data_IF_863111751582
#
_entry.id   IF_863111751582
#
_cell.length_a   1.000
_cell.length_b   1.000
_cell.length_c   1.000
_cell.angle_alpha   90.00
_cell.angle_beta   90.00
_cell.angle_gamma   90.00
#
_symmetry.space_group_name_H-M   'P 1'
#
loop_
_entity.id
_entity.type
_entity.pdbx_description
1 polymer ?
#
# COMPACT_ATOMS: atom_id res chain seq x y z
N UNK A 1 -34.58 -15.06 -4.92
CA UNK A 1 -33.36 -15.20 -5.26
C UNK A 1 -33.11 -14.24 -4.70
N UNK A 2 -32.09 -14.29 -3.70
CA UNK A 2 -30.93 -13.63 -2.71
C UNK A 2 -30.18 -12.63 -4.07
N UNK A 3 -29.54 -11.21 -3.58
CA UNK A 3 -28.93 -10.30 -3.94
C UNK A 3 -28.12 -10.28 -3.06
N UNK A 4 -26.84 -9.54 -3.63
CA UNK A 4 -25.52 -9.24 -3.00
C UNK A 4 -24.91 -8.00 -3.30
N UNK A 5 -24.22 -6.96 -2.89
CA UNK A 5 -23.67 -6.43 -3.03
C UNK A 5 -22.04 -5.94 -4.10
N UNK A 6 -22.61 -5.18 -4.96
CA UNK A 6 -21.35 -5.11 -5.97
C UNK A 6 -20.54 -3.92 -5.89
N UNK A 7 -19.84 -3.66 -5.35
CA UNK A 7 -18.78 -2.52 -5.12
C UNK A 7 -18.37 -2.01 -6.48
N UNK A 8 -18.43 -0.99 -7.07
CA UNK A 8 -16.95 -0.52 -8.12
C UNK A 8 -16.66 0.70 -8.09
N UNK A 9 -15.30 0.39 -7.94
CA UNK A 9 -14.84 2.00 -7.46
C UNK A 9 -14.82 2.81 -9.35
N UNK A 10 -15.16 4.23 -8.82
CA UNK A 10 -15.05 5.22 -10.25
C UNK A 10 -13.29 4.64 -11.32
N UNK A 11 -12.32 4.46 -10.40
CA UNK A 11 -11.15 4.42 -11.31
C UNK A 11 -11.71 2.77 -12.35
N UNK A 12 -12.27 2.35 -11.74
CA UNK A 12 -12.37 0.66 -12.47
C UNK A 12 -13.23 1.09 -13.78
N UNK A 13 -14.79 1.65 -13.60
CA UNK A 13 -15.59 2.24 -14.62
C UNK A 13 -14.95 2.65 -15.74
N UNK A 14 -14.13 3.82 -15.10
CA UNK A 14 -13.64 4.68 -15.89
C UNK A 14 -12.95 3.99 -17.09
N UNK A 15 -11.62 3.23 -16.80
CA UNK A 15 -11.29 2.02 -17.11
C UNK A 15 -11.79 1.74 -18.35
N UNK A 16 -12.64 0.51 -18.05
CA UNK A 16 -13.90 -0.12 -18.32
C UNK A 16 -14.53 0.00 -19.30
N UNK A 17 -14.50 1.51 -19.65
CA UNK A 17 -15.65 1.87 -20.55
C UNK A 17 -14.41 2.49 -22.14
N UNK A 18 -13.23 2.56 -21.28
CA UNK A 18 -12.38 3.06 -22.75
C UNK A 18 -11.38 2.12 -23.07
N UNK A 19 -11.85 0.91 -22.09
CA UNK A 19 -10.76 -0.59 -22.37
C UNK A 19 -11.75 -1.77 -22.32
N UNK A 20 -13.07 -1.90 -23.03
CA UNK A 20 -13.70 -2.84 -22.51
C UNK A 20 -12.87 -4.51 -22.85
N UNK A 21 -13.23 -5.10 -21.78
CA UNK A 21 -12.67 -6.65 -22.13
C UNK A 21 -11.41 -6.93 -21.55
N UNK A 22 -10.41 -5.85 -21.30
CA UNK A 22 -9.53 -5.51 -20.80
C UNK A 22 -9.09 -6.80 -19.51
N UNK A 23 -7.75 -7.53 -19.79
CA UNK A 23 -7.44 -8.57 -19.44
C UNK A 23 -6.70 -8.31 -17.73
N UNK A 24 -6.84 -6.71 -17.64
CA UNK A 24 -6.84 -6.40 -16.15
C UNK A 24 -7.76 -6.09 -15.46
N UNK A 25 -8.92 -6.21 -15.83
CA UNK A 25 -10.33 -6.46 -15.03
C UNK A 25 -10.31 -7.73 -14.14
N UNK A 26 -10.26 -7.17 -12.67
CA UNK A 26 -10.49 -8.24 -11.56
C UNK A 26 -11.61 -7.98 -10.55
N UNK A 27 -12.69 -8.99 -10.45
CA UNK A 27 -13.66 -9.30 -9.98
C UNK A 27 -13.49 -10.11 -8.80
N UNK A 28 -13.40 -10.11 -7.62
CA UNK A 28 -13.73 -10.99 -6.27
C UNK A 28 -15.09 -11.22 -5.83
N UNK A 29 -15.16 -12.23 -5.47
CA UNK A 29 -16.56 -12.90 -5.26
C UNK A 29 -16.78 -13.56 -3.85
N UNK A 30 -17.39 -13.09 -2.97
CA UNK A 30 -17.58 -13.86 -1.75
C UNK A 30 -18.99 -14.35 -1.39
N UNK A 31 -19.69 -14.49 -0.78
CA UNK A 31 -21.14 -15.01 -0.91
C UNK A 31 -22.15 -14.27 -0.34
N UNK A 32 -21.13 -13.44 0.64
CA UNK A 32 -21.74 -11.97 0.74
C UNK A 32 -21.72 -10.48 -0.11
N UNK A 33 -20.66 -10.67 -1.11
CA UNK A 33 -19.98 -9.61 -1.34
C UNK A 33 -19.06 -9.57 -2.67
N UNK A 34 -19.58 -8.66 -3.88
CA UNK A 34 -18.52 -8.80 -5.15
C UNK A 34 -18.03 -7.40 -5.05
N UNK A 35 -16.13 -7.49 -5.41
CA UNK A 35 -15.36 -6.20 -5.50
C UNK A 35 -15.13 -6.13 -6.65
N UNK A 36 -14.86 -5.11 -7.42
CA UNK A 36 -14.36 -4.68 -8.82
C UNK A 36 -13.19 -3.69 -8.62
N UNK A 37 -12.03 -4.56 -9.42
CA UNK A 37 -11.03 -3.83 -9.07
C UNK A 37 -9.75 -3.81 -10.73
N UNK A 38 -8.71 -3.33 -10.34
CA UNK A 38 -8.37 -3.95 -11.90
C UNK A 38 -6.62 -4.49 -11.37
N UNK A 39 -5.62 -5.24 -11.84
CA UNK A 39 -4.86 -5.33 -11.88
C UNK A 39 -3.78 -4.18 -12.54
N UNK A 40 -2.95 -3.58 -11.29
CA UNK A 40 -2.55 -2.53 -11.99
C UNK A 40 -0.71 -2.97 -11.83
N UNK A 41 -1.27 -3.83 -13.26
CA UNK A 41 0.58 -4.13 -14.36
C UNK A 41 0.85 -3.50 -14.92
N UNK A 42 -0.30 -2.70 -15.52
CA UNK A 42 0.16 -1.34 -16.34
C UNK A 42 0.48 0.00 -16.25
N UNK A 43 0.30 0.76 -16.24
CA UNK A 43 0.98 2.15 -16.29
C UNK A 43 -0.69 2.74 -16.79
N UNK A 44 -1.24 2.62 -17.44
CA UNK A 44 -2.95 2.77 -18.17
C UNK A 44 -3.54 2.66 -16.80
N UNK A 45 -3.60 1.39 -16.24
CA UNK A 45 -4.16 0.64 -15.18
C UNK A 45 -3.76 1.67 -13.84
N UNK A 46 -2.64 2.19 -13.51
CA UNK A 46 -1.93 2.70 -12.60
C UNK A 46 -2.74 4.38 -12.47
N UNK A 47 -2.29 4.98 -13.80
CA UNK A 47 -2.91 6.04 -14.16
C UNK A 47 -4.13 6.47 -13.88
N UNK A 48 -5.16 5.01 -14.26
CA UNK A 48 -6.98 5.61 -13.65
C UNK A 48 -7.02 5.67 -12.59
N UNK A 49 -6.27 5.04 -11.38
CA UNK A 49 -6.57 5.12 -9.92
C UNK A 49 -5.91 6.20 -9.33
N UNK A 50 -3.93 6.59 -9.92
CA UNK A 50 -3.29 7.35 -9.14
C UNK A 50 -3.79 9.21 -9.01
N UNK A 51 -4.37 8.99 -10.86
CA UNK A 51 -4.48 10.30 -11.23
C UNK A 51 -5.37 10.95 -10.56
N UNK A 52 -6.68 10.39 -10.36
CA UNK A 52 -8.06 10.83 -9.78
C UNK A 52 -8.03 10.89 -8.21
N UNK A 53 -8.55 12.20 -7.83
CA UNK A 53 -9.04 11.86 -6.55
C UNK A 53 -9.73 11.25 -5.85
N UNK A 54 -10.80 10.88 -7.03
CA UNK A 54 -12.09 10.11 -6.46
C UNK A 54 -11.94 9.11 -7.41
N UNK A 55 -10.78 7.85 -7.42
CA UNK A 55 -10.98 6.30 -7.94
C UNK A 55 -11.22 5.58 -6.98
N UNK A 56 -11.59 6.07 -6.11
CA UNK A 56 -12.34 5.02 -4.86
C UNK A 56 -13.90 5.67 -4.46
N UNK A 57 -14.38 6.93 -5.20
CA UNK A 57 -16.14 7.04 -5.09
C UNK A 57 -16.53 5.46 -5.24
N UNK A 58 -17.47 4.75 -4.76
CA UNK A 58 -18.15 3.49 -5.04
C UNK A 58 -19.50 3.62 -5.60
N UNK A 59 -19.39 3.25 -6.87
CA UNK A 59 -21.52 2.79 -6.92
C UNK A 59 -21.23 1.23 -6.46
N UNK A 60 -22.92 1.70 -6.10
CA UNK A 60 -23.10 0.29 -5.21
C UNK A 60 -24.15 -0.05 -6.16
N UNK A 61 -24.00 -1.75 -6.62
CA UNK A 61 -25.08 -2.52 -7.38
C UNK A 61 -25.52 -3.45 -6.75
N UNK A 62 -26.64 -4.40 -7.13
CA UNK A 62 -26.33 -5.63 -6.75
C UNK A 62 -26.76 -6.35 -8.04
N UNK A 63 -25.95 -7.82 -7.36
CA UNK A 63 -26.12 -9.13 -7.91
C UNK A 63 -26.57 -10.39 -7.43
N UNK A 64 -26.74 -11.04 -8.16
CA UNK A 64 -27.65 -12.69 -7.72
C UNK A 64 -26.34 -13.18 -6.88
N UNK A 65 -26.57 -14.10 -6.19
CA UNK A 65 -25.43 -14.82 -4.95
C UNK A 65 -25.05 -15.85 -6.36
N UNK A 66 -23.88 -16.22 -6.35
CA UNK A 66 -23.14 -17.24 -6.85
C UNK A 66 -22.77 -18.47 -5.99
N UNK A 67 -23.21 -19.79 -6.13
CA UNK A 67 -23.31 -20.58 -5.29
C UNK A 67 -21.53 -21.37 -4.66
N UNK A 68 -21.10 -21.55 -5.20
CA UNK A 68 -19.78 -21.41 -4.94
C UNK A 68 -19.02 -20.62 -4.45
N UNK A 69 -19.05 -19.13 -4.16
CA UNK A 69 -18.12 -18.40 -3.31
C UNK A 69 -17.73 -18.54 -2.25
N UNK A 70 -16.61 -18.22 -1.55
CA UNK A 70 -15.76 -18.19 -0.56
C UNK A 70 -16.85 -17.04 0.51
N UNK A 71 -16.71 -17.68 1.89
CA UNK A 71 -17.23 -16.82 2.90
C UNK A 71 -16.17 -15.32 3.43
N UNK A 72 -16.55 -14.42 2.94
CA UNK A 72 -15.53 -13.33 3.98
C UNK A 72 -16.08 -13.04 5.02
N UNK A 73 -15.74 -13.39 6.11
CA UNK A 73 -16.28 -13.60 7.30
C UNK A 73 -16.79 -12.03 8.05
N UNK A 74 -17.75 -11.82 8.74
CA UNK A 74 -18.15 -10.33 9.01
C UNK A 74 -17.41 -9.26 10.03
N UNK A 75 -15.99 -10.22 10.57
CA UNK A 75 -14.99 -9.47 11.14
C UNK A 75 -13.70 -8.84 9.94
N UNK A 76 -13.63 -10.11 8.97
CA UNK A 76 -12.81 -9.79 8.26
C UNK A 76 -13.18 -8.02 7.40
N UNK A 77 -14.66 -8.46 7.28
CA UNK A 77 -15.10 -7.61 6.43
C UNK A 77 -15.16 -6.26 6.87
N UNK A 78 -15.38 -6.24 8.23
CA UNK A 78 -15.31 -5.34 9.17
C UNK A 78 -13.53 -4.49 9.91
N UNK A 79 -12.61 -5.29 9.85
CA UNK A 79 -11.89 -4.73 9.86
C UNK A 79 -10.71 -4.63 8.82
N UNK A 80 -11.51 -4.63 7.36
CA UNK A 80 -10.77 -3.80 6.33
C UNK A 80 -11.43 -2.72 6.16
N UNK A 81 -13.11 -3.22 6.18
CA UNK A 81 -13.95 -1.52 5.97
C UNK A 81 -13.10 -0.21 7.19
N UNK A 82 -12.59 -0.67 8.45
CA UNK A 82 -12.54 0.12 9.43
C UNK A 82 -10.65 0.79 9.21
N UNK A 83 -10.16 -0.13 8.32
CA UNK A 83 -9.00 0.07 7.59
C UNK A 83 -8.72 1.11 6.62
N UNK A 84 -9.96 0.84 6.19
CA UNK A 84 -10.02 1.75 4.78
C UNK A 84 -10.44 3.67 5.02
N UNK A 85 -11.93 3.24 6.23
CA UNK A 85 -12.02 4.79 6.88
C UNK A 85 -10.54 5.03 7.50
N UNK A 86 -9.86 4.48 8.03
CA UNK A 86 -8.77 4.64 8.66
C UNK A 86 -7.31 5.92 7.48
N UNK A 87 -7.49 4.83 6.35
CA UNK A 87 -6.58 5.77 5.10
C UNK A 87 -7.54 6.84 4.62
N UNK A 88 -8.16 7.25 4.92
CA UNK A 88 -9.17 8.29 4.40
C UNK A 88 -9.48 9.57 5.58
N UNK A 89 -8.72 9.03 6.83
CA UNK A 89 -8.67 10.45 7.50
C UNK A 89 -8.51 11.48 6.86
N UNK A 90 -8.53 12.65 7.14
CA UNK A 90 -8.08 13.88 6.41
C UNK A 90 -6.63 14.35 7.19
N UNK A 91 -6.04 14.67 6.33
CA UNK A 91 -4.74 15.45 6.29
C UNK A 91 -3.48 14.66 7.10
N UNK A 92 -3.64 13.60 6.57
CA UNK A 92 -2.20 12.54 7.35
C UNK A 92 -1.61 12.31 5.73
N UNK A 93 -0.38 12.73 6.13
CA UNK A 93 0.49 11.77 5.15
C UNK A 93 0.54 10.34 4.98
N UNK A 94 0.99 9.34 4.31
CA UNK A 94 1.08 7.97 3.90
C UNK A 94 1.23 7.01 5.29
N UNK A 95 2.76 7.92 5.55
CA UNK A 95 3.10 7.33 7.30
C UNK A 95 2.24 6.98 8.18
N UNK A 96 2.15 8.61 8.12
CA UNK A 96 1.15 8.75 9.69
C UNK A 96 -0.29 8.30 9.33
N UNK A 97 -0.57 7.52 8.14
CA UNK A 97 -2.06 6.82 8.06
C UNK A 97 -1.59 5.32 7.92
N UNK A 98 -0.60 4.88 7.43
CA UNK A 98 -0.24 3.44 8.27
C UNK A 98 0.12 3.47 10.18
N UNK A 99 1.03 4.26 10.37
CA UNK A 99 0.60 4.24 11.90
C UNK A 99 -0.65 4.42 12.33
N UNK A 100 -1.50 5.10 12.46
CA UNK A 100 -2.71 4.96 12.65
C UNK A 100 -3.55 3.45 12.61
N UNK A 101 -3.32 2.75 11.46
CA UNK A 101 -3.70 1.47 10.82
C UNK A 101 -3.32 0.50 11.91
N UNK A 102 -1.73 0.56 12.31
CA UNK A 102 -1.59 -0.20 13.32
C UNK A 102 -1.76 -0.43 14.17
N UNK A 103 -1.95 1.29 14.78
CA UNK A 103 -2.53 1.23 16.28
C UNK A 103 -3.86 0.85 16.00
N UNK A 104 -4.75 0.85 14.90
CA UNK A 104 -6.28 0.00 15.11
C UNK A 104 -6.00 -1.21 15.46
N UNK A 105 -4.86 -1.95 14.52
CA UNK A 105 -4.87 -3.46 14.44
C UNK A 105 -4.34 -3.16 15.61
N UNK A 106 -3.37 -2.74 16.68
CA UNK A 106 -2.89 -3.07 17.65
C UNK A 106 -4.23 -3.04 18.94
N UNK A 107 -5.18 -2.67 18.82
CA UNK A 107 -6.41 -2.16 19.57
C UNK A 107 -7.37 -3.61 18.77
N UNK A 108 -7.75 -3.77 17.70
CA UNK A 108 -8.79 -4.88 17.33
C UNK A 108 -8.10 -6.56 18.00
N UNK A 109 -7.32 -6.68 18.27
CA UNK A 109 -6.30 -7.78 18.46
C UNK A 109 -6.70 -8.08 19.95
N UNK A 110 -6.63 -6.86 20.75
CA UNK A 110 -7.01 -6.95 21.98
C UNK A 110 -8.65 -7.33 22.22
N UNK A 111 -8.92 -7.27 21.15
CA UNK A 111 -10.40 -8.03 21.09
C UNK A 111 -11.39 -9.05 20.12
N UNK A 112 -10.53 -10.18 20.21
CA UNK A 112 -10.84 -11.27 18.80
C UNK A 112 -11.98 -11.84 18.66
N UNK A 113 -12.92 -11.33 19.34
CA UNK A 113 -14.72 -11.86 19.43
C UNK A 113 -15.47 -11.61 17.98
N UNK A 114 -16.29 -12.54 17.60
CA UNK A 114 -17.27 -12.48 16.63
C UNK A 114 -18.54 -12.01 16.69
N UNK A 115 -18.72 -11.64 17.95
CA UNK A 115 -20.10 -11.31 18.19
C UNK A 115 -20.43 -9.90 18.12
N UNK A 116 -21.94 -9.80 18.14
CA UNK A 116 -22.23 -7.90 17.83
C UNK A 116 -21.87 -6.95 18.84
N UNK A 117 -21.69 -7.14 19.94
CA UNK A 117 -20.68 -6.31 20.45
C UNK A 117 -19.47 -5.81 20.05
N UNK A 118 -18.26 -6.66 19.92
CA UNK A 118 -17.08 -6.80 19.80
C UNK A 118 -17.24 -6.04 18.04
N UNK A 119 -17.82 -6.46 17.64
CA UNK A 119 -17.89 -5.96 15.95
C UNK A 119 -18.29 -4.53 16.24
N UNK A 120 -19.23 -3.96 16.86
CA UNK A 120 -19.82 -2.55 16.39
C UNK A 120 -18.66 -1.90 17.35
N UNK A 121 -17.73 -2.54 18.44
CA UNK A 121 -16.96 -1.58 19.06
C UNK A 121 -15.79 -1.44 17.73
N UNK A 122 -15.70 -2.45 16.83
CA UNK A 122 -14.19 -2.30 15.98
C UNK A 122 -14.59 -1.13 15.24
N UNK A 123 -16.01 -0.80 14.74
CA UNK A 123 -16.39 0.44 13.84
C UNK A 123 -16.13 1.68 14.24
N UNK A 124 -15.81 1.63 15.69
CA UNK A 124 -16.27 2.79 16.50
C UNK A 124 -14.53 3.65 16.24
N UNK A 125 -13.46 2.59 16.00
CA UNK A 125 -11.82 2.78 15.70
C UNK A 125 -11.48 4.07 15.60
N UNK A 126 -11.67 3.94 13.69
CA UNK A 126 -11.42 5.55 12.90
C UNK A 126 -12.03 6.37 13.49
N UNK A 127 -13.14 6.85 14.22
CA UNK A 127 -13.44 7.86 14.67
C UNK A 127 -12.92 8.55 15.60
N UNK A 128 -12.47 7.45 16.55
CA UNK A 128 -11.83 7.68 17.81
C UNK A 128 -10.01 8.42 17.38
N UNK A 129 -9.65 7.49 15.99
CA UNK A 129 -8.30 8.07 15.61
C UNK A 129 -8.23 9.47 15.19
N UNK A 130 -9.52 9.39 13.92
CA UNK A 130 -9.57 10.36 13.74
C UNK A 130 -9.78 11.83 14.78
N UNK A 131 -10.26 11.19 15.79
CA UNK A 131 -9.92 12.78 17.20
C UNK A 131 -8.72 12.82 17.27
N UNK A 132 -7.81 11.72 18.01
CA UNK A 132 -6.57 11.79 17.95
C UNK A 132 -5.72 12.85 16.96
N UNK A 133 -6.23 12.66 15.98
CA UNK A 133 -5.60 13.15 14.66
C UNK A 133 -5.77 14.34 14.53
N UNK A 134 -7.20 15.07 15.14
CA UNK A 134 -7.64 16.69 15.01
C UNK A 134 -6.83 17.26 16.37
N UNK A 135 -6.25 16.58 17.05
CA UNK A 135 -5.95 17.18 18.51
C UNK A 135 -3.91 17.33 18.38
N UNK A 136 -3.57 16.24 17.30
CA UNK A 136 -2.00 16.69 17.02
C UNK A 136 -1.86 15.28 18.02
N UNK A 137 -2.54 14.21 18.60
CA UNK A 137 -1.94 13.44 19.39
C UNK A 137 -1.46 12.28 18.84
N UNK A 138 -2.09 11.76 17.08
CA UNK A 138 -1.48 10.72 15.97
C UNK A 138 0.42 11.29 16.12
N UNK A 139 0.24 12.57 15.58
CA UNK A 139 1.49 13.52 15.20
C UNK A 139 2.52 13.47 16.07
N UNK A 140 2.10 13.79 17.72
CA UNK A 140 2.94 13.61 18.59
C UNK A 140 3.64 12.35 19.13
N UNK A 141 2.70 11.35 18.83
CA UNK A 141 3.37 9.98 19.44
C UNK A 141 4.03 9.04 18.34
N UNK A 142 4.08 9.91 17.19
CA UNK A 142 4.28 9.17 15.39
C UNK A 142 6.03 9.97 16.03
N UNK A 143 5.84 10.70 16.13
CA UNK A 143 7.16 11.86 16.49
C UNK A 143 7.86 11.20 17.48
N UNK A 144 7.66 10.02 18.61
CA UNK A 144 8.33 10.25 19.65
C UNK A 144 8.75 8.30 19.25
N UNK A 145 8.33 7.92 18.11
CA UNK A 145 8.68 6.48 17.56
C UNK A 145 10.32 6.33 18.16
N UNK A 146 10.77 5.44 18.41
CA UNK A 146 12.69 5.28 18.25
C UNK A 146 12.80 4.74 16.62
N UNK A 147 14.07 5.45 16.11
CA UNK A 147 14.56 5.11 15.24
C UNK A 147 15.09 3.44 15.40
N UNK A 148 14.68 2.57 13.99
CA UNK A 148 15.13 0.91 14.28
C UNK A 148 15.58 0.62 13.20
N UNK A 149 16.62 1.02 12.79
CA UNK A 149 17.02 1.48 11.20
C UNK A 149 17.28 -0.13 10.54
N UNK A 150 18.01 -0.88 11.58
CA UNK A 150 18.40 -2.07 10.79
C UNK A 150 17.29 -3.05 9.92
N UNK A 151 15.66 -3.01 9.63
CA UNK A 151 14.73 -4.06 8.82
C UNK A 151 14.79 -2.79 7.53
N UNK A 152 15.37 -1.45 7.93
CA UNK A 152 15.06 -0.32 6.57
C UNK A 152 16.15 -0.87 5.65
N UNK A 153 17.47 -0.77 6.36
CA UNK A 153 18.56 -1.45 5.90
C UNK A 153 18.76 -2.89 4.98
N UNK A 154 18.10 -3.55 5.92
CA UNK A 154 17.97 -5.29 5.24
C UNK A 154 16.68 -4.82 3.80
N UNK A 155 16.15 -4.46 3.97
CA UNK A 155 14.34 -4.05 2.90
C UNK A 155 15.54 -3.62 1.48
N UNK A 156 16.47 -2.53 2.02
CA UNK A 156 16.85 -1.73 0.81
C UNK A 156 18.34 -2.84 0.00
N UNK A 157 18.64 -3.85 1.12
CA UNK A 157 19.73 -4.79 0.05
C UNK A 157 18.78 -5.65 -0.61
N UNK A 158 17.29 -6.38 -0.04
CA UNK A 158 17.01 -6.98 -0.60
C UNK A 158 16.13 -6.33 -1.91
N UNK A 159 16.08 -4.92 -1.76
CA UNK A 159 15.35 -4.46 -3.03
C UNK A 159 16.82 -4.05 -4.29
N UNK A 160 17.60 -4.48 -3.81
CA UNK A 160 18.79 -4.56 -4.94
C UNK A 160 18.66 -5.85 -5.21
N UNK A 161 17.96 -6.60 -4.81
CA UNK A 161 17.53 -8.51 -5.45
C UNK A 161 16.60 -8.15 -6.48
N UNK A 162 16.05 -7.44 -6.47
CA UNK A 162 14.41 -7.27 -7.34
C UNK A 162 14.12 -7.32 -8.74
N UNK A 163 13.85 -8.39 -9.63
CA UNK A 163 13.68 -8.69 -10.77
C UNK A 163 12.39 -7.77 -11.50
N UNK A 164 12.66 -6.31 -11.65
CA UNK A 164 11.87 -5.61 -11.80
C UNK A 164 11.78 -5.62 -13.57
N UNK A 165 10.78 -5.56 -14.51
CA UNK A 165 10.44 -5.43 -15.72
C UNK A 165 10.89 -3.80 -15.95
N UNK A 166 12.11 -3.18 -15.85
CA UNK A 166 12.41 -2.04 -16.46
C UNK A 166 11.74 -1.28 -18.06
N UNK A 167 11.50 -2.57 -19.00
CA UNK A 167 11.30 -1.98 -19.89
C UNK A 167 9.68 -1.45 -20.10
N UNK A 168 8.84 -1.27 -18.95
CA UNK A 168 7.50 -1.04 -18.60
C UNK A 168 7.55 0.71 -18.45
N UNK A 169 8.98 1.17 -18.05
CA UNK A 169 9.33 2.72 -17.90
C UNK A 169 9.63 3.47 -19.55
N UNK A 170 8.72 4.90 -19.37
CA UNK A 170 9.08 5.64 -20.11
C UNK A 170 10.65 5.61 -20.26
N UNK A 171 10.75 6.22 -21.67
CA UNK A 171 12.41 6.40 -21.94
C UNK A 171 12.74 7.76 -21.43
N UNK A 172 14.13 7.57 -20.75
CA UNK A 172 14.99 8.78 -19.95
C UNK A 172 16.22 8.29 -19.80
N UNK A 173 16.48 8.80 -19.49
CA UNK A 173 18.06 8.58 -18.71
C UNK A 173 17.99 7.86 -17.66
N UNK A 174 17.21 7.95 -16.93
CA UNK A 174 16.90 7.36 -15.48
C UNK A 174 16.41 5.70 -15.87
N UNK A 175 15.56 5.15 -17.22
CA UNK A 175 15.54 3.93 -16.93
C UNK A 175 16.71 3.46 -17.52
N UNK A 176 17.77 3.76 -18.43
CA UNK A 176 18.80 3.26 -18.20
C UNK A 176 19.74 3.56 -16.99
N UNK A 177 19.74 4.09 -16.19
CA UNK A 177 20.65 4.33 -15.44
C UNK A 177 20.34 3.69 -13.99
N UNK A 178 19.19 3.79 -13.46
CA UNK A 178 18.67 3.17 -12.64
C UNK A 178 18.83 1.27 -12.54
N UNK A 179 18.35 0.92 -13.10
CA UNK A 179 18.77 -0.57 -13.36
C UNK A 179 20.19 -0.56 -12.91
N UNK A 180 21.15 -0.11 -13.44
CA UNK A 180 22.63 -0.33 -13.17
C UNK A 180 23.17 -0.03 -11.63
N UNK A 181 22.06 0.84 -10.84
CA UNK A 181 22.51 1.24 -9.46
C UNK A 181 21.89 0.25 -8.64
N UNK A 182 21.02 -0.77 -9.05
CA UNK A 182 20.09 -1.70 -8.30
C UNK A 182 21.08 -2.81 -7.82
N UNK A 183 21.78 -3.47 -8.42
CA UNK A 183 22.53 -4.11 -7.91
C UNK A 183 23.42 -3.79 -7.03
N UNK A 184 24.19 -2.42 -6.84
CA UNK A 184 24.91 -2.14 -6.22
C UNK A 184 24.45 -2.22 -4.21
N UNK A 185 23.01 -1.93 -4.80
CA UNK A 185 22.26 -2.20 -2.71
C UNK A 185 23.05 -3.03 -2.04
N UNK A 186 23.24 -4.13 -2.65
CA UNK A 186 23.87 -5.33 -2.26
C UNK A 186 25.20 -5.48 -2.03
N UNK A 187 25.94 -4.48 -2.22
CA UNK A 187 27.47 -4.67 -2.30
C UNK A 187 28.38 -3.15 -0.85
N UNK A 188 27.35 -2.94 -0.23
CA UNK A 188 27.49 -1.98 0.48
C UNK A 188 28.10 -2.64 1.64
N UNK A 189 28.91 -1.91 2.27
CA UNK A 189 29.22 -2.01 3.89
C UNK A 189 28.45 -1.62 4.80
N UNK A 190 28.82 -1.56 6.05
CA UNK A 190 27.62 -1.59 6.53
C UNK A 190 27.45 0.79 7.30
N UNK A 191 28.67 1.19 7.28
CA UNK A 191 28.89 2.06 7.11
C UNK A 191 27.87 3.15 5.51
N UNK A 192 28.50 2.41 4.52
CA UNK A 192 28.01 3.17 3.32
C UNK A 192 26.13 2.86 3.44
N UNK A 193 25.53 1.45 3.80
CA UNK A 193 24.56 1.24 3.77
C UNK A 193 23.71 2.56 4.86
N UNK A 194 24.06 2.55 5.76
CA UNK A 194 23.76 3.67 6.97
C UNK A 194 23.64 4.68 6.83
N UNK A 195 24.56 5.55 5.60
CA UNK A 195 24.53 6.56 5.07
C UNK A 195 23.72 6.65 3.62
N UNK A 196 23.35 5.92 2.93
CA UNK A 196 22.67 5.51 1.71
C UNK A 196 20.99 5.66 2.16
N UNK A 197 20.99 5.10 3.60
CA UNK A 197 19.71 4.65 4.21
C UNK A 197 19.42 6.32 4.55
N UNK A 198 20.07 7.37 5.30
CA UNK A 198 19.75 8.51 5.59
C UNK A 198 19.64 9.11 4.67
N UNK A 199 20.70 9.07 3.50
CA UNK A 199 19.81 10.15 2.08
C UNK A 199 19.05 9.67 1.14
N UNK A 200 18.51 8.61 1.25
CA UNK A 200 17.64 8.09 1.08
C UNK A 200 15.99 8.84 1.90
N UNK A 201 16.15 9.19 2.99
CA UNK A 201 15.06 9.21 3.89
C UNK A 201 14.95 10.53 3.69
N UNK A 202 15.81 11.44 3.53
CA UNK A 202 16.14 12.68 3.22
C UNK A 202 15.95 13.03 1.57
N UNK A 203 15.39 12.62 0.84
CA UNK A 203 15.30 12.10 -0.49
C UNK A 203 13.91 12.37 -0.08
N UNK A 204 13.59 11.36 0.25
CA UNK A 204 12.05 10.99 0.31
C UNK A 204 11.40 12.30 1.06
N UNK A 205 11.17 13.10 1.62
CA UNK A 205 10.46 14.34 2.15
C UNK A 205 11.15 15.52 0.94
N UNK A 206 12.26 15.35 0.58
CA UNK A 206 12.31 16.19 -0.58
C UNK A 206 11.13 15.93 -1.87
N UNK A 207 11.30 14.83 -2.43
CA UNK A 207 10.55 14.23 -3.55
C UNK A 207 8.79 14.02 -2.69
N UNK A 208 8.55 14.26 -2.02
CA UNK A 208 7.24 14.16 -1.36
C UNK A 208 6.52 15.60 -1.89
N UNK A 209 7.43 16.57 -1.36
CA UNK A 209 7.03 18.00 -1.08
C UNK A 209 7.44 18.48 -2.55
N UNK A 210 7.82 17.94 -3.79
CA UNK A 210 7.80 18.34 -4.94
C UNK A 210 6.89 17.77 -5.78
N UNK A 211 6.23 16.60 -5.35
CA UNK A 211 5.40 15.59 -6.63
C UNK A 211 3.95 15.20 -5.67
N UNK A 212 4.19 15.27 -4.89
CA UNK A 212 2.87 14.20 -3.94
C UNK A 212 2.27 15.26 -2.84
N UNK A 213 2.94 16.38 -2.59
CA UNK A 213 1.78 17.13 -1.41
C UNK A 213 1.12 18.33 -1.97
N UNK A 214 0.80 18.05 -3.55
CA UNK A 214 0.05 18.87 -4.21
C UNK A 214 -1.18 17.91 -4.77
N UNK A 215 -0.64 16.76 -4.58
CA UNK A 215 -1.94 15.44 -5.10
C UNK A 215 -1.45 14.85 -4.03
N UNK A 216 -1.53 14.29 -2.94
CA UNK A 216 -1.17 13.41 -1.94
C UNK A 216 -2.35 12.07 -1.70
N UNK A 217 -3.65 12.49 -2.71
CA UNK A 217 -4.28 10.98 -2.95
C UNK A 217 -3.59 10.17 -3.88
N UNK A 218 -2.19 10.80 -4.53
CA UNK A 218 -1.85 9.37 -5.60
C UNK A 218 -1.35 8.35 -3.92
N UNK A 219 -0.83 8.58 -3.78
CA UNK A 219 -0.23 7.82 -2.71
C UNK A 219 -1.23 7.29 -1.53
N UNK A 220 -2.10 7.75 -1.14
CA UNK A 220 -3.44 7.53 -0.62
C UNK A 220 -4.40 5.89 -1.66
N UNK A 221 -4.56 6.47 -2.59
CA UNK A 221 -5.16 5.91 -3.40
C UNK A 221 -4.40 4.17 -3.16
N UNK A 222 -3.10 4.20 -4.11
CA UNK A 222 -2.15 3.23 -3.88
C UNK A 222 -2.62 2.32 -2.76
N UNK A 223 -2.42 2.76 -1.80
CA UNK A 223 -2.89 2.40 -0.42
C UNK A 223 -4.12 1.30 -0.10
N UNK A 224 -5.08 2.70 -0.61
CA UNK A 224 -6.49 1.77 -0.58
C UNK A 224 -6.97 1.32 -1.48
N UNK A 225 -5.96 1.15 -2.41
CA UNK A 225 -6.10 0.05 -3.52
C UNK A 225 -5.43 -1.19 -3.07
N UNK A 226 -4.70 -1.29 -1.86
CA UNK A 226 -3.91 -2.43 -1.59
C UNK A 226 -5.15 -2.68 -0.72
N UNK A 227 -5.56 -2.10 0.18
CA UNK A 227 -6.56 -2.20 1.58
C UNK A 227 -7.73 -3.20 0.67
N UNK A 228 -8.24 -2.41 -0.17
CA UNK A 228 -9.87 -2.49 -0.54
C UNK A 228 -9.63 -4.16 -1.90
N UNK A 229 -8.31 -4.42 -2.52
CA UNK A 229 -8.01 -5.53 -3.70
C UNK A 229 -7.29 -6.59 -2.87
N UNK A 230 -6.51 -6.55 -2.05
CA UNK A 230 -6.16 -8.02 -1.14
C UNK A 230 -7.18 -8.23 0.23
N UNK A 231 -7.95 -7.28 0.27
CA UNK A 231 -8.63 -7.66 1.63
C UNK A 231 -7.87 -7.32 2.49
N UNK A 232 -6.91 -6.69 2.70
CA UNK A 232 -5.78 -6.53 3.97
C UNK A 232 -7.11 -5.93 5.33
N UNK A 233 -6.54 -7.09 6.36
CA UNK A 233 -6.66 -7.44 7.51
C UNK A 233 -7.59 -8.44 8.04
N UNK A 234 -7.22 -9.16 7.11
CA UNK A 234 -7.83 -10.72 7.30
C UNK A 234 -6.67 -11.44 8.32
N UNK A 235 -7.35 -12.73 8.80
CA UNK A 235 -6.43 -13.42 9.69
C UNK A 235 -6.16 -11.94 11.07
N UNK A 236 -6.98 -11.13 11.33
CA UNK A 236 -6.20 -10.18 12.35
C UNK A 236 -5.13 -9.33 12.00
N UNK A 237 -4.99 -9.15 10.76
CA UNK A 237 -3.84 -8.18 10.04
C UNK A 237 -2.23 -8.76 9.85
N UNK A 238 -2.31 -9.82 9.94
CA UNK A 238 -1.17 -10.56 9.72
C UNK A 238 -0.44 -9.98 8.11
N UNK A 239 -1.44 -9.21 7.54
CA UNK A 239 -1.01 -9.06 6.00
C UNK A 239 -0.37 -6.86 6.21
N UNK A 240 -0.50 -6.95 7.29
CA UNK A 240 -0.24 -5.24 7.75
C UNK A 240 0.94 -5.15 7.64
N UNK A 241 2.02 -5.69 8.29
CA UNK A 241 3.60 -5.67 7.90
C UNK A 241 4.09 -5.53 6.28
N UNK A 242 3.30 -6.77 5.88
CA UNK A 242 3.69 -6.98 4.20
C UNK A 242 3.40 -5.76 3.58
N UNK A 243 2.15 -5.23 3.76
CA UNK A 243 1.73 -3.58 3.34
C UNK A 243 2.93 -2.76 3.66
N UNK A 244 3.49 -2.50 4.62
CA UNK A 244 4.40 -1.65 5.57
C UNK A 244 5.59 -1.64 4.56
N UNK A 245 6.13 -2.91 4.75
CA UNK A 245 7.11 -3.61 3.91
C UNK A 245 7.10 -2.74 1.97
N UNK A 246 6.39 -3.09 1.39
CA UNK A 246 5.66 -2.47 0.24
C UNK A 246 6.21 -1.45 0.22
N UNK A 247 5.02 -0.53 1.37
CA UNK A 247 5.18 1.07 0.95
C UNK A 247 6.59 1.64 1.27
N UNK A 248 7.62 1.07 2.08
CA UNK A 248 8.65 1.13 1.90
C UNK A 248 9.33 1.13 1.11
N UNK A 249 9.65 -0.13 0.57
CA UNK A 249 9.91 -0.11 -1.22
C UNK A 249 10.14 0.76 -2.15
N UNK A 250 8.86 1.07 -2.38
CA UNK A 250 7.98 2.08 -3.26
C UNK A 250 8.24 2.80 -3.02
N UNK A 251 8.40 3.50 -2.08
CA UNK A 251 9.28 4.86 -1.50
C UNK A 251 10.37 5.04 -2.18
N UNK A 252 10.98 3.90 -1.56
CA UNK A 252 12.49 3.55 -1.60
C UNK A 252 13.02 3.85 -3.11
N UNK A 253 12.19 3.23 -4.05
CA UNK A 253 13.20 3.11 -5.43
C UNK A 253 12.25 4.64 -5.78
N UNK A 254 11.54 5.31 -5.60
CA UNK A 254 11.41 6.80 -6.05
C UNK A 254 12.33 7.37 -5.61
N UNK A 255 12.69 7.12 -4.56
CA UNK A 255 13.55 8.41 -3.68
C UNK A 255 15.04 7.97 -4.52
N UNK A 256 15.25 6.77 -5.01
CA UNK A 256 16.77 5.86 -5.60
C UNK A 256 16.48 7.19 -7.24
N UNK A 257 15.14 6.84 -7.77
CA UNK A 257 14.82 7.27 -8.89
C UNK A 257 15.04 8.82 -8.82
N UNK A 258 14.91 9.97 -7.97
CA UNK A 258 15.11 11.13 -7.46
C UNK A 258 16.62 11.65 -7.19
N UNK A 259 17.26 10.74 -6.75
CA UNK A 259 18.32 10.86 -5.95
C UNK A 259 19.64 11.75 -6.91
N UNK A 260 19.94 11.55 -7.87
CA UNK A 260 20.05 12.47 -8.47
C UNK A 260 20.20 13.72 -9.25
N UNK A 261 19.42 14.25 -9.02
CA UNK A 261 18.16 15.14 -9.40
C UNK A 261 17.64 15.04 -10.20
N UNK A 262 17.23 13.86 -11.13
CA UNK A 262 16.83 13.49 -12.45
C UNK A 262 14.78 13.88 -11.88
N UNK A 263 14.39 14.60 -12.92
CA UNK A 263 13.26 14.88 -12.93
C UNK A 263 12.41 13.32 -12.66
N UNK A 264 11.22 13.53 -11.86
CA UNK A 264 10.14 12.79 -11.74
C UNK A 264 8.88 13.20 -12.28
N UNK A 265 8.31 12.77 -13.89
CA UNK A 265 7.18 13.38 -14.23
C UNK A 265 6.16 12.51 -13.92
N UNK A 266 4.59 12.50 -13.95
CA UNK A 266 3.54 11.94 -13.92
C UNK A 266 3.50 10.39 -14.34
N UNK A 267 4.09 10.31 -15.98
CA UNK A 267 4.06 8.80 -16.16
C UNK A 267 4.95 8.17 -15.82
N UNK A 268 6.27 8.71 -15.14
CA UNK A 268 7.08 8.05 -14.70
C UNK A 268 6.46 7.25 -12.94
N UNK A 269 5.89 7.85 -12.75
CA UNK A 269 5.15 7.91 -11.24
C UNK A 269 4.43 6.50 -11.60
N UNK A 270 3.64 6.68 -12.81
CA UNK A 270 2.47 5.74 -13.06
C UNK A 270 3.40 4.19 -13.37
N UNK A 271 4.07 4.83 -14.10
CA UNK A 271 4.98 3.27 -14.49
C UNK A 271 5.69 2.65 -13.91
N UNK A 272 6.46 3.72 -12.51
CA UNK A 272 7.44 3.01 -11.07
C UNK A 272 6.13 2.51 -10.71
N UNK A 273 5.39 2.65 -10.47
CA UNK A 273 4.15 1.95 -9.36
C UNK A 273 3.61 0.20 -10.19
N UNK A 274 3.19 0.82 -11.78
CA UNK A 274 3.18 -0.51 -12.41
C UNK A 274 3.71 -1.54 -12.25
N UNK A 275 5.27 -1.39 -12.42
CA UNK A 275 6.53 -1.97 -12.51
C UNK A 275 6.69 -2.64 -11.15
N UNK A 276 6.71 -1.81 -9.72
CA UNK A 276 6.23 -2.48 -8.99
C UNK A 276 5.09 -3.57 -8.30
N UNK A 277 3.90 -3.57 -8.82
CA UNK A 277 3.00 -4.27 -8.77
C UNK A 277 2.98 -5.53 -9.56
N UNK A 278 3.59 -5.21 -10.96
CA UNK A 278 4.07 -6.48 -11.71
C UNK A 278 5.05 -7.04 -11.22
N UNK A 279 6.15 -6.65 -10.32
CA UNK A 279 7.49 -7.44 -9.43
C UNK A 279 6.13 -8.10 -8.18
N UNK A 280 5.60 -7.64 -8.04
CA UNK A 280 4.64 -8.11 -6.46
C UNK A 280 4.05 -9.18 -6.90
N UNK A 281 3.65 -9.58 -7.37
CA UNK A 281 2.12 -10.45 -8.40
C UNK A 281 3.37 -11.44 -9.38
N UNK A 282 4.37 -11.42 -9.36
CA UNK A 282 5.32 -12.09 -10.34
C UNK A 282 5.38 -13.29 -9.29
N UNK A 283 6.21 -14.68 -9.71
CA UNK A 283 7.10 -15.66 -9.07
C UNK A 283 8.31 -15.27 -8.76
N UNK A 284 8.81 -14.13 -9.55
CA UNK A 284 9.93 -14.03 -8.61
C UNK A 284 9.87 -13.09 -7.27
N UNK A 285 9.03 -12.56 -7.32
CA UNK A 285 8.84 -11.85 -5.21
C UNK A 285 8.37 -13.22 -4.45
N UNK A 286 8.12 -14.14 -4.87
CA UNK A 286 7.93 -14.92 -3.79
C UNK A 286 9.15 -15.19 -2.58
N UNK A 287 10.41 -15.66 -3.16
CA UNK A 287 11.68 -15.80 -2.16
C UNK A 287 12.01 -14.39 -1.68
N UNK A 288 11.77 -13.50 -2.18
CA UNK A 288 12.40 -11.81 -1.22
C UNK A 288 11.69 -11.97 -0.50
N UNK A 289 9.97 -11.98 -0.83
CA UNK A 289 8.45 -11.92 0.36
C UNK A 289 8.87 -12.81 1.09
N UNK A 290 9.19 -14.00 1.04
CA UNK A 290 9.26 -15.18 2.31
C UNK A 290 10.78 -14.67 3.02
N UNK A 291 11.82 -14.19 2.56
CA UNK A 291 13.03 -13.82 3.55
C UNK A 291 12.31 -12.60 3.95
N UNK A 292 11.51 -11.24 3.51
CA UNK A 292 11.33 -10.04 4.15
C UNK A 292 10.03 -10.65 5.34
N UNK A 293 9.23 -11.75 5.26
CA UNK A 293 8.00 -12.14 6.15
C UNK A 293 9.38 -12.59 7.17
N UNK A 294 10.30 -13.38 7.17
CA UNK A 294 11.11 -13.40 7.98
C UNK A 294 12.21 -12.80 8.94
N UNK A 295 12.45 -11.97 8.62
CA UNK A 295 13.11 -10.48 9.39
C UNK A 295 11.93 -10.08 9.98
N UNK A 296 10.75 -10.12 10.03
CA UNK A 296 9.64 -9.29 10.64
C UNK A 296 8.94 -9.97 11.59
N UNK A 297 9.21 -11.83 10.94
CA UNK A 297 8.22 -12.38 11.99
C UNK A 297 8.12 -12.72 13.55
N UNK A 298 9.35 -12.01 14.20
CA UNK A 298 8.78 -12.05 15.77
C UNK A 298 8.01 -11.31 16.38
N UNK A 299 7.93 -10.13 15.61
CA UNK A 299 7.15 -8.50 16.18
C UNK A 299 6.92 -8.18 15.07
N UNK A 300 5.97 -8.03 14.49
CA UNK A 300 5.62 -7.64 12.95
C UNK A 300 5.02 -6.19 12.94
N UNK A 301 4.37 -6.14 14.22
CA UNK A 301 3.68 -4.71 14.46
C UNK A 301 4.63 -3.35 14.94
N UNK A 302 5.62 -4.03 15.72
CA UNK A 302 6.79 -3.64 15.36
C UNK A 302 7.74 -2.76 14.72
N UNK A 303 8.36 -3.94 13.75
CA UNK A 303 9.02 -3.80 12.24
C UNK A 303 7.97 -3.27 11.24
N UNK A 304 6.48 -3.40 11.42
CA UNK A 304 5.95 -2.47 10.93
C UNK A 304 6.03 -0.90 10.98
N UNK A 305 5.84 -0.11 12.48
CA UNK A 305 6.32 1.05 12.71
C UNK A 305 7.75 1.39 12.49
N UNK A 306 8.75 0.61 12.67
CA UNK A 306 9.74 0.77 12.42
C UNK A 306 10.70 1.25 10.99
N UNK A 307 9.92 1.31 9.98
CA UNK A 307 9.58 1.25 8.91
C UNK A 307 9.13 2.53 7.96
N UNK A 308 8.17 2.97 9.02
CA UNK A 308 7.17 4.53 8.80
C UNK A 308 7.93 5.63 9.31
N UNK A 309 9.73 5.70 9.76
CA UNK A 309 10.29 6.68 10.58
C UNK A 309 11.05 7.01 9.26
#
# INVERSE_FOLDING_TARGET
MSFIECYEPEYVRNFMTQHPGSPLYVRKVWKNEIRLSLMLTEPESCEAMLNDARAFDLQLTYRSVEGNAAELSARDAILNQVILSTLTLPNLPPELSLYAVGILLSRASKMPGRDGDILARLTTLPQALGDHAKKGTLQAQFAQLPSVPQLARQLMTLLGSCAFNWSILPESPRKTSLPLQMPLLTLHDANSEALLQQQLQGQWQTTWQQHFATAPWMMRNWLIYRVYHDVIGQTDGADYCPLVCDFYLIRTLISLWTLDGSPLRQDDIFALFAMFERWRVSENAAAIRQQIQSLCAAEPLLSAFSLLT
#
